data_IF_937470051026
#
_entry.id   IF_937470051026
#
_cell.length_a   1.000
_cell.length_b   1.000
_cell.length_c   1.000
_cell.angle_alpha   90.00
_cell.angle_beta   90.00
_cell.angle_gamma   90.00
#
_symmetry.space_group_name_H-M   'P 1'
#
loop_
_entity.id
_entity.type
_entity.pdbx_description
1 polymer ?
#
# COMPACT_ATOMS: atom_id res chain seq x y z
N UNK A 1 -1.73 6.66 3.45
CA UNK A 1 -2.01 7.23 2.39
C UNK A 1 -2.08 9.12 2.44
N UNK A 2 -3.29 9.55 3.23
CA UNK A 2 -3.47 11.07 3.49
C UNK A 2 -2.44 11.53 3.97
N UNK A 3 -1.52 10.89 4.29
CA UNK A 3 -0.54 11.75 5.37
C UNK A 3 0.47 12.41 4.35
N UNK A 4 0.98 11.24 3.46
CA UNK A 4 2.09 11.14 2.77
C UNK A 4 1.87 11.59 1.29
N UNK A 5 0.73 11.53 0.36
CA UNK A 5 0.51 11.83 -1.10
C UNK A 5 -0.71 13.20 -0.71
N UNK A 6 -0.87 13.31 0.49
CA UNK A 6 -2.60 14.41 0.42
C UNK A 6 -3.18 13.87 -0.90
N UNK A 7 -3.38 12.80 -1.03
CA UNK A 7 -4.69 12.34 -1.99
C UNK A 7 -5.47 11.79 -0.76
N UNK A 8 -6.80 11.26 -1.93
CA UNK A 8 -7.92 10.31 -1.04
C UNK A 8 -7.53 9.43 -1.18
N UNK A 9 -7.33 8.21 -0.01
CA UNK A 9 -7.16 6.30 0.00
C UNK A 9 -7.83 5.42 -1.33
N UNK A 10 -9.02 6.54 -1.75
CA UNK A 10 -9.85 5.75 -3.07
C UNK A 10 -9.07 6.33 -3.71
N UNK A 11 -8.46 7.04 -4.24
CA UNK A 11 -7.29 7.50 -5.87
C UNK A 11 -6.84 6.30 -6.07
N UNK A 12 -6.50 6.19 -5.05
CA UNK A 12 -5.32 4.54 -5.08
C UNK A 12 -6.50 2.95 -5.60
N UNK A 13 -7.64 3.14 -5.30
CA UNK A 13 -8.39 2.09 -5.55
C UNK A 13 -8.63 1.63 -7.22
N UNK A 14 -8.23 0.64 -8.13
CA UNK A 14 -8.46 0.00 -9.10
C UNK A 14 -7.38 0.78 -9.90
N UNK A 15 -5.94 1.26 -9.21
CA UNK A 15 -4.68 1.87 -10.12
C UNK A 15 -4.27 1.10 -10.56
N UNK A 16 -3.38 1.40 -11.92
CA UNK A 16 -2.68 0.09 -12.87
C UNK A 16 -3.32 -1.34 -12.45
N UNK A 17 -2.15 -2.12 -12.10
CA UNK A 17 -2.45 -3.43 -11.90
C UNK A 17 -2.00 -4.10 -10.79
N UNK A 18 -1.91 -3.49 -9.58
CA UNK A 18 -2.16 -4.08 -8.34
C UNK A 18 -2.47 -3.07 -7.68
N UNK A 19 -2.56 -1.66 -7.60
CA UNK A 19 -3.34 -1.40 -6.60
C UNK A 19 -5.12 -1.40 -6.56
N UNK A 20 -5.48 -2.10 -5.88
CA UNK A 20 -6.58 -2.63 -5.31
C UNK A 20 -7.20 -4.32 -5.34
N UNK A 21 -7.80 -4.77 -5.38
CA UNK A 21 -8.33 -6.22 -5.36
C UNK A 21 -7.43 -7.48 -6.27
N UNK A 22 -6.93 -7.77 -5.94
CA UNK A 22 -5.79 -8.92 -6.63
C UNK A 22 -4.42 -8.87 -7.25
N UNK A 23 -4.63 -8.54 -8.73
CA UNK A 23 -3.40 -8.12 -8.91
C UNK A 23 -2.08 -9.28 -10.28
N UNK A 24 -1.73 -8.68 -11.13
CA UNK A 24 -0.96 -9.84 -11.56
C UNK A 24 -0.31 -9.04 -13.25
N UNK A 25 1.05 -9.94 -13.50
CA UNK A 25 1.35 -8.97 -14.53
C UNK A 25 3.19 -7.97 -14.57
N UNK A 26 2.51 -6.95 -15.37
CA UNK A 26 3.53 -6.34 -14.90
C UNK A 26 3.23 -4.73 -14.52
N UNK A 27 3.98 -4.28 -13.19
CA UNK A 27 3.49 -2.73 -12.85
C UNK A 27 3.71 -1.89 -14.04
N UNK A 28 2.74 -1.03 -14.13
CA UNK A 28 2.67 0.42 -15.14
C UNK A 28 3.26 1.19 -15.26
N UNK A 29 3.88 1.37 -13.63
CA UNK A 29 4.75 2.68 -13.53
C UNK A 29 5.22 2.33 -11.91
N UNK A 30 5.82 3.02 -11.66
CA UNK A 30 6.41 3.52 -9.92
C UNK A 30 4.99 3.01 -8.77
N UNK A 31 4.01 4.06 -8.75
CA UNK A 31 3.24 3.59 -7.88
C UNK A 31 2.57 2.39 -7.98
N UNK A 32 2.20 1.90 -8.97
CA UNK A 32 2.12 0.43 -9.05
C UNK A 32 2.82 -0.39 -8.29
N UNK A 33 3.88 -0.38 -9.10
CA UNK A 33 5.05 -1.23 -8.48
C UNK A 33 4.92 -0.98 -6.77
N UNK A 34 4.92 0.17 -5.63
CA UNK A 34 4.55 -0.40 -4.91
C UNK A 34 3.39 -0.56 -4.23
N UNK A 35 1.82 -0.55 -4.69
CA UNK A 35 1.22 -1.48 -4.39
C UNK A 35 1.56 -3.46 -4.96
N UNK A 36 2.08 -3.78 -5.54
CA UNK A 36 2.83 -5.26 -5.87
C UNK A 36 3.55 -5.23 -4.31
N UNK A 37 4.67 -4.73 -4.02
CA UNK A 37 5.14 -4.36 -2.64
C UNK A 37 4.46 -4.69 -2.02
N UNK A 38 3.32 -3.93 -1.71
CA UNK A 38 2.24 -4.00 -0.48
C UNK A 38 1.82 -5.60 -0.39
N UNK A 39 1.33 -5.63 -1.71
CA UNK A 39 0.73 -6.93 -2.20
C UNK A 39 1.52 -8.37 -1.30
N UNK A 40 2.38 -8.33 -1.83
CA UNK A 40 3.59 -9.63 -1.27
C UNK A 40 3.68 -9.22 0.18
N UNK A 41 3.92 -8.35 0.84
CA UNK A 41 4.43 -7.49 2.36
C UNK A 41 3.02 -8.66 2.95
N UNK A 42 1.64 -8.24 2.62
CA UNK A 42 0.40 -8.82 2.82
C UNK A 42 0.08 -10.10 2.86
N UNK A 43 0.84 -10.91 1.68
CA UNK A 43 0.53 -12.31 1.42
C UNK A 43 1.99 -12.82 2.61
N UNK A 44 3.28 -12.35 2.82
CA UNK A 44 3.97 -12.40 3.56
C UNK A 44 3.73 -12.85 4.92
N UNK A 45 3.06 -11.73 4.97
CA UNK A 45 2.00 -11.22 6.99
C UNK A 45 0.83 -12.70 7.06
N UNK A 46 0.33 -13.13 5.54
CA UNK A 46 -0.27 -14.17 5.93
C UNK A 46 0.04 -15.84 5.97
N UNK A 47 1.23 -15.86 5.09
CA UNK A 47 1.64 -17.25 4.77
C UNK A 47 2.17 -17.42 6.13
N UNK A 48 3.70 -16.49 6.53
CA UNK A 48 4.54 -16.78 6.99
C UNK A 48 4.43 -16.11 8.90
N UNK A 49 3.32 -15.44 8.84
CA UNK A 49 2.76 -15.36 10.41
C UNK A 49 1.59 -15.55 10.85
N UNK A 50 0.60 -16.14 9.88
CA UNK A 50 -0.47 -16.49 10.08
C UNK A 50 -1.16 -14.78 10.29
N UNK A 51 -0.75 -13.68 9.88
CA UNK A 51 -1.78 -12.58 10.54
C UNK A 51 -3.02 -12.16 9.27
N UNK A 52 -3.71 -11.98 9.51
CA UNK A 52 -5.20 -11.54 8.56
C UNK A 52 -5.01 -9.55 8.37
N UNK A 53 -3.84 -9.32 7.23
CA UNK A 53 -3.73 -8.17 6.99
C UNK A 53 -4.94 -6.99 7.09
N UNK A 54 -5.68 -7.63 6.22
CA UNK A 54 -7.19 -6.78 5.96
C UNK A 54 -7.60 -6.42 6.66
N UNK A 55 -7.60 -7.44 8.03
CA UNK A 55 -8.83 -7.07 9.47
C UNK A 55 -7.65 -6.20 10.42
N UNK A 56 -6.85 -6.49 10.32
CA UNK A 56 -6.02 -6.07 11.64
C UNK A 56 -5.52 -4.55 11.96
N UNK A 57 -6.20 -4.40 13.19
CA UNK A 57 -6.04 -3.11 13.54
C UNK A 57 -4.61 -2.58 14.04
N UNK A 58 -4.43 -1.49 13.64
CA UNK A 58 -3.33 -0.85 14.48
C UNK A 58 -3.32 0.63 14.35
N UNK A 59 -2.26 1.10 15.48
CA UNK A 59 -2.12 2.29 15.88
C UNK A 59 -0.93 2.91 14.70
N UNK A 60 -0.81 4.11 14.19
CA UNK A 60 0.30 5.03 13.71
C UNK A 60 0.13 6.17 14.14
N UNK A 61 1.10 6.78 13.93
CA UNK A 61 1.28 8.39 14.15
C UNK A 61 1.55 8.80 12.59
N UNK A 62 1.10 10.31 12.41
CA UNK A 62 1.04 10.85 11.07
C UNK A 62 2.23 12.42 11.72
N UNK A 63 3.32 12.60 10.86
CA UNK A 63 3.80 14.14 11.00
C UNK A 63 3.35 14.56 9.36
N UNK A 64 2.03 15.01 9.32
CA UNK A 64 1.22 15.94 8.10
C UNK A 64 2.82 16.61 7.29
N UNK A 65 3.57 17.30 8.55
CA UNK A 65 4.35 18.93 7.74
C UNK A 65 5.32 17.89 6.94
N UNK A 66 6.14 16.89 7.28
CA UNK A 66 6.52 16.08 6.85
C UNK A 66 6.71 14.60 6.21
N UNK A 67 5.11 14.49 5.77
CA UNK A 67 4.72 12.81 4.79
C UNK A 67 5.61 11.96 6.02
N UNK A 68 5.34 12.38 6.71
CA UNK A 68 6.44 10.61 8.16
C UNK A 68 5.27 9.97 9.03
N UNK A 69 5.32 8.73 8.98
CA UNK A 69 4.51 7.72 8.85
C UNK A 69 5.18 6.73 9.88
N UNK A 70 4.92 6.74 11.19
CA UNK A 70 5.71 6.16 12.52
C UNK A 70 4.76 5.01 12.97
N UNK A 71 5.53 3.59 13.20
CA UNK A 71 4.27 2.48 13.68
C UNK A 71 4.22 2.87 15.22
N UNK A 72 3.46 2.41 15.84
CA UNK A 72 3.35 2.85 16.78
C UNK A 72 3.98 1.16 17.80
N UNK A 73 3.94 0.93 19.09
CA UNK A 73 4.20 0.17 19.82
C UNK A 73 2.66 -0.09 19.81
N UNK A 74 2.20 -1.64 18.85
CA UNK A 74 1.10 -2.19 18.60
C UNK A 74 1.07 -3.90 19.31
N UNK A 75 1.47 -4.28 20.60
CA UNK A 75 1.64 -5.55 20.94
C UNK A 75 1.43 -6.45 20.84
N UNK A 76 1.79 -6.94 19.73
CA UNK A 76 1.53 -7.83 19.12
C UNK A 76 2.47 -8.30 17.48
N UNK A 77 3.24 -9.30 17.29
CA UNK A 77 3.30 -9.66 15.74
C UNK A 77 2.86 -8.92 14.49
N UNK A 78 1.68 -9.08 14.43
CA UNK A 78 0.99 -8.98 13.67
C UNK A 78 0.62 -7.53 13.37
N UNK A 79 0.53 -6.95 14.28
CA UNK A 79 -0.38 -5.74 13.93
C UNK A 79 0.74 -4.46 13.53
N UNK A 80 2.53 -5.03 14.34
CA UNK A 80 3.48 -4.69 14.10
C UNK A 80 3.66 -4.71 12.35
N UNK A 81 3.79 -5.90 12.14
CA UNK A 81 4.08 -6.27 10.61
C UNK A 81 3.33 -5.45 9.82
N UNK A 82 1.61 -5.43 9.85
CA UNK A 82 0.82 -5.06 8.98
C UNK A 82 0.84 -3.45 8.95
N UNK A 83 1.05 -2.85 10.00
CA UNK A 83 1.64 -1.16 10.60
C UNK A 83 3.01 -1.25 9.52
N UNK A 84 3.96 -2.08 9.45
CA UNK A 84 4.97 -1.58 8.69
C UNK A 84 5.02 -1.81 7.25
N UNK A 85 4.17 -2.83 6.88
CA UNK A 85 3.78 -3.05 5.44
C UNK A 85 2.69 -1.68 4.55
N UNK A 86 1.95 -0.99 5.39
CA UNK A 86 1.22 -0.16 5.43
C UNK A 86 2.21 1.45 5.22
N UNK A 87 2.73 0.91 6.16
CA UNK A 87 3.86 2.55 6.50
C UNK A 87 4.54 2.64 5.24
N UNK A 88 5.25 1.69 4.46
CA UNK A 88 6.28 1.46 3.38
C UNK A 88 5.80 1.66 2.12
N UNK A 89 4.34 1.07 1.89
CA UNK A 89 3.73 1.53 1.35
C UNK A 89 3.12 3.11 0.67
N UNK A 90 2.59 3.52 2.30
CA UNK A 90 2.52 5.03 2.41
C UNK A 90 3.73 6.19 1.74
N UNK A 91 4.85 5.52 2.54
CA UNK A 91 6.29 6.29 2.01
C UNK A 91 6.37 6.10 0.74
N UNK A 92 6.37 4.84 -0.07
CA UNK A 92 6.34 4.82 -1.54
C UNK A 92 5.56 5.77 -2.29
N UNK A 93 4.27 5.63 -2.02
CA UNK A 93 3.02 6.80 -2.30
C UNK A 93 2.95 8.24 -2.79
N UNK A 94 3.71 8.50 -1.32
CA UNK A 94 4.52 9.98 -1.36
C UNK A 94 5.36 10.45 -2.17
N UNK A 95 5.90 9.16 -2.68
CA UNK A 95 7.38 9.72 -3.66
C UNK A 95 7.45 9.52 -4.91
N UNK A 96 6.09 8.34 -5.57
CA UNK A 96 5.88 8.12 -6.87
C UNK A 96 4.87 8.77 -7.52
N UNK A 97 5.22 9.27 -8.65
CA UNK A 97 4.41 10.58 -9.48
C UNK A 97 2.89 9.39 -9.65
N UNK A 98 1.87 10.45 -9.51
CA UNK A 98 0.81 9.95 -9.75
C UNK A 98 0.11 10.01 -11.24
N UNK A 99 -0.56 9.64 -11.96
CA UNK A 99 -0.80 9.20 -13.11
C UNK A 99 -2.14 8.67 -13.58
N UNK A 100 -3.01 9.91 -13.62
CA UNK A 100 -4.66 9.85 -13.92
C UNK A 100 -4.87 8.68 -15.14
N UNK A 101 -3.65 8.52 -16.17
CA UNK A 101 -4.01 7.76 -17.25
C UNK A 101 -3.98 6.07 -16.84
N UNK A 102 -3.75 6.41 -15.43
CA UNK A 102 -3.44 4.80 -15.14
C UNK A 102 -4.57 4.34 -14.16
N UNK A 103 -5.50 5.25 -14.01
CA UNK A 103 -6.65 4.37 -13.05
C UNK A 103 -7.33 3.68 -14.01
N UNK A 104 -8.13 2.95 -13.27
CA UNK A 104 -9.11 1.93 -13.82
C UNK A 104 -9.03 1.51 -15.70
N UNK A 105 -7.51 1.01 -15.46
CA UNK A 105 -7.41 0.88 -17.21
C UNK A 105 -8.03 -0.20 -17.60
N UNK A 106 -7.64 -0.37 -18.67
CA UNK A 106 -7.97 -2.12 -19.21
C UNK A 106 -7.17 -3.36 -18.97
N UNK A 107 -7.81 -4.78 -18.31
CA UNK A 107 -6.90 -5.57 -17.84
C UNK A 107 -5.66 -5.96 -18.72
N UNK A 108 -6.17 -5.44 -19.92
CA UNK A 108 -5.23 -6.33 -20.55
C UNK A 108 -3.97 -5.82 -21.06
N UNK A 109 -3.43 -4.53 -20.01
CA UNK A 109 -2.32 -3.76 -19.92
C UNK A 109 -1.45 -4.55 -18.93
N UNK A 110 -1.90 -5.29 -18.00
CA UNK A 110 -1.06 -5.84 -17.16
C UNK A 110 -1.17 -7.12 -17.43
N UNK A 111 -0.40 -7.28 -18.29
CA UNK A 111 0.26 -8.87 -19.10
C UNK A 111 1.84 -8.86 -18.71
#
# INVERSE_FOLDING_TARGET
IECTTRRSAWDFTNYGCYCGAGGSGTPVDELDRCCKVHDDCYAAAEKYHGCSPKLTLYTSTCSSQTGSVTCKDNGTKCKAFVCNCDRTAALCFGRAPYNKNNENINPNRCR
#
